data_IF_698670715669
#
_entry.id   IF_698670715669
#
_cell.length_a   1.000
_cell.length_b   1.000
_cell.length_c   1.000
_cell.angle_alpha   90.00
_cell.angle_beta   90.00
_cell.angle_gamma   90.00
#
_symmetry.space_group_name_H-M   'P 1'
#
loop_
_entity.id
_entity.type
_entity.pdbx_description
1 polymer ?
#
# COMPACT_ATOMS: atom_id res chain seq x y z
N UNK A 1 23.79 8.88 -10.62
CA UNK A 1 24.16 8.40 -9.28
C UNK A 1 23.78 6.94 -8.53
N UNK A 2 24.71 6.37 -8.07
CA UNK A 2 24.36 5.04 -7.41
C UNK A 2 24.43 5.93 -6.32
N UNK A 3 22.83 5.41 -5.54
CA UNK A 3 22.99 5.45 -4.10
C UNK A 3 23.13 4.36 -2.60
N UNK A 4 24.42 4.23 -1.97
CA UNK A 4 23.70 3.36 -1.05
C UNK A 4 22.79 3.55 -0.06
N UNK A 5 22.40 2.87 0.93
CA UNK A 5 21.35 3.03 2.12
C UNK A 5 21.72 4.45 2.36
N UNK A 6 22.79 4.64 3.30
CA UNK A 6 22.69 6.03 3.73
C UNK A 6 22.35 7.36 3.10
N UNK A 7 22.84 7.62 1.66
CA UNK A 7 22.59 8.06 1.02
C UNK A 7 20.95 8.14 0.61
N UNK A 8 20.14 7.22 0.58
CA UNK A 8 19.06 7.00 0.05
C UNK A 8 18.02 7.70 1.32
N UNK A 9 18.31 6.79 2.54
CA UNK A 9 18.15 7.39 3.76
C UNK A 9 17.70 9.04 4.53
N UNK A 10 19.37 9.95 4.01
CA UNK A 10 19.43 11.29 4.21
C UNK A 10 18.52 12.14 2.70
N UNK A 11 18.40 11.12 1.63
CA UNK A 11 17.19 11.81 0.84
C UNK A 11 15.85 11.88 1.29
N UNK A 12 15.25 10.66 1.68
CA UNK A 12 14.21 10.43 2.50
C UNK A 12 14.34 11.34 3.24
N UNK A 13 14.86 11.65 4.26
CA UNK A 13 14.72 12.77 5.73
C UNK A 13 14.67 14.38 5.54
N UNK A 14 15.14 14.59 4.17
CA UNK A 14 15.08 15.88 3.68
C UNK A 14 13.88 15.87 3.15
N UNK A 15 13.12 15.48 3.12
CA UNK A 15 11.39 15.17 2.61
C UNK A 15 10.65 15.70 4.10
N UNK A 16 11.17 15.08 5.13
CA UNK A 16 10.00 15.02 6.29
C UNK A 16 9.76 16.51 6.37
N UNK A 17 8.42 16.35 7.25
CA UNK A 17 8.09 17.93 7.84
C UNK A 17 8.39 17.53 9.01
N UNK A 18 8.57 18.73 9.87
CA UNK A 18 8.59 19.06 11.07
C UNK A 18 8.14 18.51 12.14
N UNK A 19 7.01 18.15 12.16
CA UNK A 19 6.19 17.30 12.64
C UNK A 19 6.42 15.78 13.09
N UNK A 20 6.68 14.89 12.56
CA UNK A 20 7.20 13.98 11.91
C UNK A 20 7.91 13.69 13.06
N UNK A 21 7.69 12.09 13.83
CA UNK A 21 7.99 11.42 15.04
C UNK A 21 8.87 10.11 13.71
N UNK A 22 9.90 9.95 14.04
CA UNK A 22 10.57 8.99 12.80
C UNK A 22 11.10 7.77 13.74
N UNK A 23 10.58 6.59 13.26
CA UNK A 23 10.94 5.03 13.83
C UNK A 23 11.86 4.42 12.92
N UNK A 24 12.86 4.21 13.27
CA UNK A 24 13.62 3.06 12.76
C UNK A 24 13.76 2.20 13.33
N UNK A 25 13.69 0.68 12.57
CA UNK A 25 14.32 -0.36 12.12
C UNK A 25 15.36 -0.79 11.13
N UNK A 26 16.60 -0.80 11.18
CA UNK A 26 17.28 -1.20 10.47
C UNK A 26 17.63 -2.80 10.14
N UNK A 27 18.07 -2.99 8.98
CA UNK A 27 18.59 -4.64 8.51
C UNK A 27 19.73 -4.36 8.09
N UNK A 28 20.78 -5.43 8.40
CA UNK A 28 21.69 -5.47 7.74
C UNK A 28 22.97 -4.16 8.30
N UNK A 29 23.06 -3.45 7.65
CA UNK A 29 24.08 -2.18 8.08
C UNK A 29 23.63 -1.38 8.58
N UNK A 30 24.45 -1.37 9.95
CA UNK A 30 24.15 -0.31 11.33
C UNK A 30 24.95 1.02 10.97
N UNK A 31 23.92 1.78 10.93
CA UNK A 31 24.74 3.88 10.65
C UNK A 31 23.65 4.13 11.67
N UNK A 32 24.02 5.68 12.21
CA UNK A 32 23.11 6.28 13.01
C UNK A 32 22.17 7.18 11.99
N UNK A 33 21.17 7.34 12.54
CA UNK A 33 19.89 8.19 11.62
C UNK A 33 20.09 9.36 12.64
N UNK A 34 20.20 10.68 12.45
CA UNK A 34 19.75 11.97 13.60
C UNK A 34 18.61 12.17 13.67
N UNK A 35 17.76 12.20 14.61
CA UNK A 35 16.47 12.97 14.85
C UNK A 35 15.71 11.71 14.54
N UNK A 36 16.23 10.27 14.65
CA UNK A 36 15.13 9.01 14.84
C UNK A 36 15.20 8.81 16.37
N UNK A 37 14.25 7.73 16.79
CA UNK A 37 14.14 7.03 17.76
C UNK A 37 14.09 5.25 16.56
N UNK A 38 15.51 4.82 16.85
CA UNK A 38 15.54 3.30 17.04
C UNK A 38 14.84 2.10 17.48
N UNK A 39 14.15 1.87 17.00
CA UNK A 39 13.11 0.62 17.53
C UNK A 39 13.89 -0.62 17.57
N UNK A 40 14.73 -1.28 16.76
CA UNK A 40 15.62 -2.44 16.63
C UNK A 40 16.80 -2.11 15.31
N UNK A 41 17.84 -3.34 15.46
CA UNK A 41 18.75 -3.62 14.98
C UNK A 41 19.02 -5.32 14.21
N UNK A 42 18.08 -5.75 12.96
CA UNK A 42 18.20 -7.09 12.54
C UNK A 42 19.64 -6.88 11.42
N UNK A 43 20.35 -8.53 11.96
CA UNK A 43 21.27 -8.90 11.14
C UNK A 43 20.82 -8.90 9.14
N UNK A 44 19.46 -9.64 9.42
CA UNK A 44 18.68 -10.00 8.66
C UNK A 44 16.71 -9.82 8.87
N UNK A 45 16.73 -9.77 7.94
CA UNK A 45 14.89 -9.77 7.92
C UNK A 45 14.27 -8.63 6.74
N UNK A 46 13.11 -8.37 6.61
CA UNK A 46 12.37 -7.97 5.35
C UNK A 46 11.46 -6.91 5.49
N UNK A 47 10.98 -6.38 5.07
CA UNK A 47 9.54 -5.29 5.58
C UNK A 47 8.56 -5.60 6.40
N UNK A 48 8.11 -6.89 6.87
CA UNK A 48 7.43 -7.08 7.77
C UNK A 48 7.46 -6.75 8.86
N UNK A 49 8.41 -6.99 9.67
CA UNK A 49 8.47 -7.18 11.03
C UNK A 49 8.15 -5.47 11.44
N UNK A 50 8.68 -4.47 10.39
CA UNK A 50 8.36 -2.73 10.42
C UNK A 50 7.00 -2.52 10.30
N UNK A 51 6.47 -3.61 9.82
CA UNK A 51 5.06 -3.22 9.49
C UNK A 51 4.01 -3.41 10.84
N UNK A 52 4.37 -5.01 11.17
CA UNK A 52 4.15 -4.82 12.49
C UNK A 52 3.95 -4.39 13.78
N UNK A 53 5.43 -3.76 13.80
CA UNK A 53 5.35 -2.88 15.06
C UNK A 53 4.36 -1.30 14.61
N UNK A 54 4.40 -0.84 13.56
CA UNK A 54 3.38 0.23 12.77
C UNK A 54 1.81 -0.48 13.42
N UNK A 55 1.46 -1.36 13.08
CA UNK A 55 0.09 -1.89 13.45
C UNK A 55 0.45 -2.10 14.68
N UNK A 56 1.03 -2.49 15.56
CA UNK A 56 0.94 -2.80 17.08
C UNK A 56 0.56 -1.21 17.14
N UNK A 57 1.42 0.13 16.81
CA UNK A 57 1.16 1.29 17.48
C UNK A 57 -0.25 1.49 17.03
N UNK A 58 -0.92 1.48 15.88
CA UNK A 58 -2.34 1.65 15.66
C UNK A 58 -2.99 1.11 16.38
N UNK A 59 -2.86 -0.30 16.81
CA UNK A 59 -3.83 -0.46 17.97
C UNK A 59 -4.05 0.08 18.90
N UNK A 60 -3.47 0.60 19.45
CA UNK A 60 -3.33 1.64 20.66
C UNK A 60 -3.47 3.15 20.59
N UNK A 61 -3.15 3.57 19.31
CA UNK A 61 -3.21 4.67 19.01
C UNK A 61 -4.10 5.29 17.90
N UNK A 62 -5.19 5.02 18.65
CA UNK A 62 -6.20 5.11 16.90
C UNK A 62 -6.47 6.76 16.30
N UNK A 63 -6.01 7.73 16.71
CA UNK A 63 -6.36 8.92 16.35
C UNK A 63 -4.63 9.77 15.69
N UNK A 64 -3.87 8.62 15.28
CA UNK A 64 -2.58 8.86 15.06
C UNK A 64 -2.30 8.72 13.19
N UNK A 65 -1.75 9.67 12.58
CA UNK A 65 -1.53 9.41 11.26
C UNK A 65 -0.12 8.13 11.31
N UNK A 66 0.08 7.60 10.31
CA UNK A 66 1.28 7.17 10.55
C UNK A 66 1.71 6.80 9.21
N UNK A 67 3.14 6.91 8.46
CA UNK A 67 3.81 6.68 7.63
C UNK A 67 4.90 5.50 7.22
N UNK A 68 4.38 4.75 6.57
CA UNK A 68 5.65 3.44 5.89
C UNK A 68 6.45 3.87 5.08
N UNK A 69 7.74 4.00 5.68
CA UNK A 69 8.71 4.22 4.23
C UNK A 69 9.65 2.69 4.26
N UNK A 70 10.78 2.74 3.25
CA UNK A 70 11.67 1.83 2.97
C UNK A 70 12.61 2.75 2.14
N UNK A 71 13.78 1.98 2.01
CA UNK A 71 15.09 2.46 1.36
C UNK A 71 14.48 1.78 -0.42
N UNK A 72 13.59 1.72 -0.89
CA UNK A 72 13.07 0.73 -2.26
C UNK A 72 14.38 1.21 -2.73
N UNK A 73 15.23 -0.05 -3.61
CA UNK A 73 16.44 0.07 -4.51
C UNK A 73 18.04 0.12 -3.90
N UNK A 74 17.68 -0.17 -2.61
CA UNK A 74 19.25 -0.06 -2.18
C UNK A 74 19.90 -1.57 -2.20
N UNK A 75 19.10 -2.43 -2.81
CA UNK A 75 19.51 -3.57 -2.89
C UNK A 75 20.26 -3.87 -4.76
N UNK A 76 19.03 -3.13 -5.18
CA UNK A 76 19.47 -3.58 -6.75
C UNK A 76 19.58 -1.60 -7.42
N UNK A 77 20.45 -1.30 -6.80
CA UNK A 77 20.40 0.35 -7.51
C UNK A 77 20.63 0.41 -8.99
N UNK A 78 19.11 1.36 -9.52
CA UNK A 78 19.11 1.69 -10.59
C UNK A 78 18.74 3.00 -10.77
N UNK A 79 18.96 3.82 -12.34
CA UNK A 79 18.35 5.13 -11.98
C UNK A 79 16.62 5.16 -12.16
N UNK A 80 16.13 4.22 -12.97
CA UNK A 80 14.77 3.98 -12.40
C UNK A 80 14.04 3.91 -11.19
N UNK A 81 15.18 3.07 -10.13
CA UNK A 81 14.82 2.77 -8.83
C UNK A 81 14.66 4.19 -8.14
N UNK A 82 15.88 5.03 -8.50
CA UNK A 82 16.00 5.96 -8.04
C UNK A 82 14.49 7.32 -8.30
N UNK A 83 14.54 7.32 -9.57
CA UNK A 83 13.19 8.04 -9.95
C UNK A 83 11.67 7.58 -9.50
N UNK A 84 11.60 6.49 -9.22
CA UNK A 84 10.30 5.71 -8.02
C UNK A 84 10.55 6.26 -7.22
N UNK A 85 11.93 5.42 -6.57
CA UNK A 85 11.61 5.88 -4.95
C UNK A 85 11.18 7.37 -4.45
N UNK A 86 12.27 8.33 -5.51
CA UNK A 86 11.48 9.69 -4.83
C UNK A 86 10.05 10.16 -5.26
N UNK A 87 9.74 9.48 -6.06
CA UNK A 87 7.99 9.56 -6.84
C UNK A 87 7.49 9.17 -5.23
N UNK A 88 7.66 7.82 -5.05
CA UNK A 88 6.99 7.20 -3.42
C UNK A 88 7.26 7.96 -2.51
N UNK A 89 8.14 8.89 -2.08
CA UNK A 89 8.78 9.05 -0.87
C UNK A 89 7.79 10.66 -0.74
N UNK A 90 7.94 11.35 -1.93
CA UNK A 90 7.59 12.74 -2.16
C UNK A 90 6.16 12.61 -1.43
N UNK A 91 5.29 11.47 -2.44
CA UNK A 91 3.49 11.43 -1.79
C UNK A 91 3.61 10.80 0.13
N UNK A 92 4.25 9.86 0.28
CA UNK A 92 4.20 9.22 1.65
C UNK A 92 4.52 10.24 2.39
N UNK A 93 4.95 11.18 2.22
CA UNK A 93 5.80 12.34 3.40
C UNK A 93 4.88 14.00 2.92
N UNK A 94 3.97 13.81 1.77
CA UNK A 94 3.27 15.41 1.66
C UNK A 94 2.16 15.47 2.35
N UNK A 95 2.16 16.62 2.78
CA UNK A 95 0.88 17.27 3.88
C UNK A 95 -0.31 17.13 3.20
N UNK A 96 -0.84 17.39 1.82
CA UNK A 96 -1.41 16.31 1.95
C UNK A 96 -2.07 15.07 1.84
N UNK A 97 -1.36 13.98 2.35
CA UNK A 97 -1.59 12.60 2.54
C UNK A 97 -1.51 12.81 4.23
N UNK A 98 -0.78 13.20 4.94
CA UNK A 98 -0.98 14.18 6.14
C UNK A 98 -2.33 14.60 6.77
N UNK A 99 -2.96 15.27 6.11
CA UNK A 99 -4.33 15.87 6.27
C UNK A 99 -4.74 15.12 5.11
N UNK A 100 -4.98 14.34 5.05
CA UNK A 100 -6.03 13.67 4.16
C UNK A 100 -7.30 13.91 4.89
N UNK A 101 -8.68 13.92 4.11
CA UNK A 101 -9.82 14.20 4.56
C UNK A 101 -10.61 12.80 5.01
N UNK A 102 -11.70 12.53 5.65
CA UNK A 102 -12.30 11.37 5.83
C UNK A 102 -13.19 10.53 4.91
N UNK A 103 -13.30 10.57 3.90
CA UNK A 103 -13.01 10.05 2.47
C UNK A 103 -12.07 9.22 2.39
N UNK A 104 -10.93 9.32 2.96
CA UNK A 104 -9.16 8.79 2.79
C UNK A 104 -9.10 8.34 3.95
N UNK A 105 -8.34 7.07 4.20
CA UNK A 105 -8.02 6.41 5.18
C UNK A 105 -6.67 6.09 4.96
N UNK A 106 -6.18 5.58 3.76
CA UNK A 106 -4.61 5.49 2.90
C UNK A 106 -4.42 6.28 1.67
N UNK A 107 -3.11 6.74 2.13
CA UNK A 107 -3.08 8.03 0.74
C UNK A 107 -1.61 7.66 0.29
N UNK A 108 -1.03 7.70 -0.96
CA UNK A 108 0.35 7.46 -1.41
C UNK A 108 0.33 8.37 -2.77
N UNK A 109 1.40 8.09 -3.44
CA UNK A 109 1.93 8.87 -4.55
C UNK A 109 0.66 8.10 -6.33
N UNK A 110 0.52 7.13 -5.90
CA UNK A 110 -0.31 6.08 -6.80
C UNK A 110 -0.47 4.69 -6.04
N UNK A 111 -2.20 4.59 -6.07
CA UNK A 111 -2.68 3.44 -5.86
C UNK A 111 -2.89 2.70 -6.93
N UNK A 112 -2.72 1.19 -6.77
CA UNK A 112 -3.04 0.67 -8.32
C UNK A 112 -3.88 -0.68 -7.74
N UNK A 113 -5.13 -1.03 -8.61
CA UNK A 113 -6.14 -1.67 -8.06
C UNK A 113 -5.74 -3.50 -8.41
N UNK A 114 -4.31 -3.34 -9.21
CA UNK A 114 -4.36 -4.65 -10.28
C UNK A 114 -2.56 -4.82 -9.56
N UNK A 115 -2.24 -5.62 -9.72
CA UNK A 115 -3.23 -7.22 -10.03
C UNK A 115 -3.90 -7.51 -8.48
N UNK A 116 -3.46 -6.97 -7.35
CA UNK A 116 -3.59 -6.82 -6.31
C UNK A 116 -3.75 -5.28 -5.74
N UNK A 117 -4.87 -4.85 -4.82
CA UNK A 117 -5.04 -3.41 -4.67
C UNK A 117 -3.67 -3.22 -3.62
N UNK A 118 -2.34 -2.36 -4.03
CA UNK A 118 -1.59 -2.29 -3.53
C UNK A 118 -1.01 -0.44 -4.08
N UNK A 119 0.11 -0.54 -3.20
CA UNK A 119 0.93 0.98 -3.80
C UNK A 119 2.36 0.36 -4.12
N UNK A 120 3.02 0.97 -5.29
CA UNK A 120 3.89 0.72 -6.11
C UNK A 120 4.85 1.22 -5.08
N UNK A 121 5.58 0.00 -4.64
CA UNK A 121 6.16 0.19 -3.94
C UNK A 121 6.45 0.52 -2.36
N UNK A 122 5.66 0.13 -1.68
CA UNK A 122 4.93 0.05 -0.27
C UNK A 122 5.07 0.94 0.00
N UNK A 123 5.11 2.61 -0.26
CA UNK A 123 5.05 3.43 0.65
C UNK A 123 4.31 4.35 0.68
N UNK A 124 3.23 4.94 1.90
CA UNK A 124 2.06 5.24 2.13
C UNK A 124 1.64 5.61 3.50
N UNK A 125 0.78 6.59 3.68
CA UNK A 125 0.58 7.02 4.50
C UNK A 125 -0.69 7.07 4.96
N UNK A 126 -1.18 6.40 6.38
CA UNK A 126 -2.24 5.62 6.85
C UNK A 126 -3.08 6.13 7.99
N UNK A 127 -4.22 6.57 8.31
CA UNK A 127 -5.25 6.61 9.61
C UNK A 127 -4.72 5.19 10.61
N UNK A 128 -4.34 5.73 11.75
CA UNK A 128 -4.12 4.35 12.48
C UNK A 128 -5.87 3.62 13.00
N UNK A 129 -6.58 4.45 12.96
CA UNK A 129 -8.32 3.89 12.98
C UNK A 129 -8.36 2.82 11.69
N UNK A 130 -7.51 3.10 11.02
CA UNK A 130 -7.92 2.52 9.53
C UNK A 130 -6.76 0.59 9.60
N UNK A 131 -5.80 1.22 9.90
CA UNK A 131 -4.41 0.00 9.85
C UNK A 131 -4.87 -0.86 11.26
N UNK A 132 -5.66 -0.50 12.18
CA UNK A 132 -5.95 -1.28 13.15
C UNK A 132 -6.95 -2.25 12.96
N UNK A 133 -7.45 -2.05 11.99
CA UNK A 133 -8.36 -2.97 11.25
C UNK A 133 -8.06 -4.13 10.44
N UNK A 134 -6.61 -3.79 10.34
CA UNK A 134 -6.10 -4.89 9.57
C UNK A 134 -5.72 -5.75 10.19
N UNK A 135 -5.61 -7.29 9.58
CA UNK A 135 -5.26 -8.52 10.01
C UNK A 135 -3.44 -8.26 10.17
N UNK A 136 -3.29 -8.88 11.68
CA UNK A 136 -2.16 -8.60 11.77
C UNK A 136 -1.21 -9.43 10.60
N UNK A 137 0.10 -9.08 10.01
CA UNK A 137 0.93 -9.68 8.86
C UNK A 137 1.09 -11.22 9.02
N UNK A 138 1.01 -11.45 10.36
CA UNK A 138 2.04 -12.97 9.88
C UNK A 138 0.57 -13.85 9.18
N UNK A 139 -0.88 -13.63 10.41
CA UNK A 139 -2.26 -14.29 9.91
C UNK A 139 -2.71 -13.59 8.89
N UNK A 140 -2.44 -12.66 7.97
CA UNK A 140 -2.66 -12.03 6.54
C UNK A 140 -2.19 -12.89 5.80
N UNK A 141 -0.55 -13.46 6.19
CA UNK A 141 0.36 -14.25 4.98
C UNK A 141 -0.51 -15.44 4.73
N UNK A 142 -0.14 -16.37 6.09
CA UNK A 142 -0.55 -17.45 6.36
C UNK A 142 -2.23 -17.66 5.84
N UNK A 143 -3.11 -16.64 6.23
CA UNK A 143 -4.57 -16.98 5.25
C UNK A 143 -4.70 -16.66 3.73
N UNK A 144 -3.67 -15.23 3.65
CA UNK A 144 -3.49 -15.43 1.93
C UNK A 144 -2.76 -16.44 0.69
N UNK A 145 -1.82 -17.51 1.76
CA UNK A 145 -1.26 -18.48 0.98
C UNK A 145 -2.41 -19.68 1.40
N UNK A 146 -3.43 -19.96 2.07
CA UNK A 146 -4.09 -20.66 1.89
C UNK A 146 -5.65 -20.35 0.45
N UNK A 147 -5.63 -19.12 0.45
CA UNK A 147 -6.58 -18.44 -0.29
C UNK A 147 -6.15 -18.82 -2.19
N UNK A 148 -4.98 -18.44 -2.20
CA UNK A 148 -4.20 -19.05 -3.38
C UNK A 148 -3.33 -19.67 -3.12
N UNK A 149 -2.44 -20.62 -4.32
CA UNK A 149 -1.24 -21.07 -4.54
C UNK A 149 0.27 -20.23 -4.32
N UNK A 150 1.09 -19.97 -3.47
CA UNK A 150 1.91 -19.49 -3.49
C UNK A 150 2.80 -19.11 -4.63
N UNK A 151 3.00 -20.78 -4.76
CA UNK A 151 3.42 -21.20 -6.02
C UNK A 151 3.41 -20.91 -7.15
N UNK A 152 1.98 -20.31 -7.69
CA UNK A 152 1.44 -20.36 -9.12
C UNK A 152 1.50 -18.48 -9.01
N UNK A 153 2.36 -17.55 -9.61
CA UNK A 153 2.67 -16.53 -10.10
C UNK A 153 1.95 -15.73 -8.82
N UNK A 154 3.05 -15.53 -7.05
CA UNK A 154 2.68 -14.92 -6.31
C UNK A 154 2.30 -13.44 -6.58
N UNK A 155 3.14 -12.88 -7.27
CA UNK A 155 2.85 -11.34 -7.37
C UNK A 155 1.55 -10.94 -7.73
N UNK A 156 0.92 -11.75 -8.48
CA UNK A 156 -0.65 -11.52 -8.97
C UNK A 156 -1.59 -11.23 -7.92
N UNK A 157 -1.40 -12.36 -7.43
CA UNK A 157 -2.10 -12.58 -5.99
C UNK A 157 -2.38 -11.63 -4.72
N UNK A 158 -0.81 -11.27 -4.48
CA UNK A 158 0.00 -10.20 -3.19
C UNK A 158 0.00 -11.39 -2.38
N UNK A 159 1.03 -12.68 -2.54
CA UNK A 159 1.42 -13.58 -1.41
C UNK A 159 2.33 -13.85 -1.94
N UNK A 160 3.15 -14.76 -0.61
CA UNK A 160 4.37 -14.91 -0.07
C UNK A 160 5.14 -13.17 0.26
N UNK A 161 6.18 -13.07 -0.21
CA UNK A 161 6.77 -12.02 -0.53
C UNK A 161 5.89 -10.66 -0.99
N UNK A 162 5.09 -10.77 -1.37
CA UNK A 162 4.50 -9.66 -2.15
C UNK A 162 3.19 -9.12 -0.60
N UNK A 163 3.21 -10.34 -0.15
CA UNK A 163 1.70 -10.19 1.26
C UNK A 163 1.83 -8.53 1.51
N UNK A 164 3.43 -8.01 1.92
CA UNK A 164 3.47 -6.83 2.31
C UNK A 164 3.00 -5.71 1.43
N UNK A 165 3.05 -6.01 0.15
CA UNK A 165 2.61 -4.70 -0.38
C UNK A 165 0.95 -4.68 -1.04
N UNK A 166 -0.05 -5.94 -0.55
CA UNK A 166 -1.20 -6.08 -0.16
C UNK A 166 -1.94 -5.81 1.01
N UNK A 167 -1.26 -6.01 1.82
CA UNK A 167 -1.72 -6.28 3.29
C UNK A 167 -2.52 -4.44 3.38
N UNK A 168 -1.94 -3.56 3.19
CA UNK A 168 -2.56 -2.04 3.40
C UNK A 168 -3.67 -1.93 2.73
N UNK A 169 -4.36 -2.57 1.76
CA UNK A 169 -5.65 -2.44 1.14
C UNK A 169 -6.49 -3.85 1.10
N UNK A 170 -6.19 -4.42 1.93
CA UNK A 170 -6.62 -5.72 2.12
C UNK A 170 -8.08 -5.86 2.73
N UNK A 171 -8.52 -4.99 3.76
CA UNK A 171 -9.57 -4.82 4.10
C UNK A 171 -10.51 -4.25 3.53
N UNK A 172 -11.99 -4.20 3.27
CA UNK A 172 -12.79 -4.40 2.93
C UNK A 172 -13.51 -2.78 2.73
N UNK A 173 -12.78 -1.52 4.19
CA UNK A 173 -13.38 -0.49 4.57
C UNK A 173 -12.21 0.39 3.67
N UNK A 174 -11.24 0.13 3.03
CA UNK A 174 -9.80 0.79 2.77
C UNK A 174 -10.70 2.03 1.54
N UNK A 175 -10.07 3.05 1.92
CA UNK A 175 -10.90 3.80 1.13
C UNK A 175 -9.62 4.80 0.80
N UNK A 176 -8.69 4.49 -0.45
CA UNK A 176 -7.63 4.35 -0.98
C UNK A 176 -7.90 6.29 -1.51
N UNK A 177 -6.63 6.71 -1.03
CA UNK A 177 -6.61 7.74 -2.15
C UNK A 177 -5.52 8.18 -2.60
N UNK A 178 -4.51 8.68 -4.06
CA UNK A 178 -3.89 9.33 -4.02
C UNK A 178 -3.35 10.70 -4.91
N UNK A 179 -1.83 10.74 -5.25
CA UNK A 179 -2.07 12.17 -5.37
C UNK A 179 -1.79 12.40 -7.22
N UNK A 180 -1.37 11.52 -7.63
CA UNK A 180 -0.98 11.55 -9.03
C UNK A 180 -1.31 11.80 -10.23
N UNK A 181 -1.63 12.77 -10.71
CA UNK A 181 -2.25 12.47 -12.58
C UNK A 181 -1.71 12.01 -13.34
N UNK A 182 -0.31 11.38 -13.11
CA UNK A 182 0.17 10.85 -14.62
C UNK A 182 0.03 9.61 -14.61
N UNK A 183 0.09 9.21 -15.93
CA UNK A 183 -0.17 7.80 -16.48
C UNK A 183 0.26 6.55 -16.08
N UNK A 184 1.23 6.49 -14.94
CA UNK A 184 1.98 5.51 -14.10
C UNK A 184 1.25 4.73 -13.48
N UNK A 185 1.32 3.49 -13.93
CA UNK A 185 0.21 2.82 -13.26
C UNK A 185 0.74 1.12 -13.19
N UNK A 186 1.62 1.19 -13.99
CA UNK A 186 2.76 -0.52 -14.09
C UNK A 186 4.41 -0.21 -14.14
N UNK A 187 4.81 -1.02 -13.34
CA UNK A 187 6.30 -1.21 -13.30
C UNK A 187 7.09 0.05 -13.37
N UNK A 188 8.08 0.72 -14.44
CA UNK A 188 8.49 1.90 -14.09
C UNK A 188 8.31 3.08 -15.48
N UNK A 189 6.97 2.53 -16.30
CA UNK A 189 6.38 3.30 -17.10
C UNK A 189 5.88 4.31 -16.77
N UNK A 190 6.33 6.06 -17.13
CA UNK A 190 5.48 7.10 -17.04
C UNK A 190 5.47 7.54 -15.36
N UNK A 191 6.62 6.91 -14.78
CA UNK A 191 6.64 7.83 -13.05
C UNK A 191 7.33 8.87 -13.17
N UNK A 192 6.63 10.23 -12.64
CA UNK A 192 6.92 11.27 -12.84
C UNK A 192 8.10 11.93 -12.16
N UNK A 193 8.43 12.79 -12.65
CA UNK A 193 9.76 13.41 -12.37
C UNK A 193 9.34 14.03 -10.65
N UNK A 194 9.91 14.65 -9.97
CA UNK A 194 9.70 15.19 -8.69
C UNK A 194 10.47 16.58 -8.88
N UNK A 195 10.17 17.67 -8.02
CA UNK A 195 8.74 17.50 -7.66
C UNK A 195 7.46 17.64 -8.65
N UNK A 196 6.53 16.79 -8.51
CA UNK A 196 4.91 16.68 -9.36
C UNK A 196 4.00 17.47 -8.82
N UNK A 197 2.97 17.97 -9.20
CA UNK A 197 1.85 18.50 -8.97
C UNK A 197 0.91 17.55 -7.88
N UNK A 198 1.35 17.34 -6.60
CA UNK A 198 -0.16 16.73 -6.30
C UNK A 198 -1.24 17.33 -5.95
N UNK A 199 -1.80 16.48 -6.42
CA UNK A 199 -3.68 16.43 -6.33
C UNK A 199 -4.31 15.33 -5.86
N UNK A 200 -4.42 15.69 -4.73
CA UNK A 200 -5.25 14.61 -3.80
C UNK A 200 -6.74 13.78 -4.44
N UNK A 201 -6.75 12.95 -4.44
CA UNK A 201 -8.09 12.36 -5.08
C UNK A 201 -8.25 11.00 -4.95
N UNK A 202 -9.50 10.53 -4.71
CA UNK A 202 -9.78 9.22 -4.65
C UNK A 202 -9.52 8.09 -5.82
N UNK A 203 -8.67 6.74 -5.33
CA UNK A 203 -8.47 6.27 -6.11
C UNK A 203 -9.05 5.07 -6.09
N UNK A 204 -9.16 4.05 -7.38
CA UNK A 204 -8.57 4.14 -8.84
C UNK A 204 -8.73 5.16 -9.05
N UNK A 205 -7.58 6.26 -9.96
CA UNK A 205 -8.29 7.00 -10.87
C UNK A 205 -8.73 7.15 -12.33
N UNK A 206 -8.16 5.41 -12.41
CA UNK A 206 -8.08 5.28 -13.81
C UNK A 206 -9.28 3.62 -14.52
N UNK A 207 -10.04 4.11 -15.07
CA UNK A 207 -10.43 2.64 -15.73
C UNK A 207 -9.57 1.26 -15.47
N UNK A 208 -10.74 0.24 -15.62
CA UNK A 208 -10.11 -1.29 -15.34
C UNK A 208 -9.07 -1.51 -16.56
N UNK A 209 -8.99 -1.00 -17.51
CA UNK A 209 -8.70 -0.80 -18.94
C UNK A 209 -7.15 -0.33 -18.96
N UNK A 210 -6.76 0.80 -18.22
CA UNK A 210 -5.61 1.05 -17.95
C UNK A 210 -4.89 0.19 -17.14
N UNK A 211 -5.08 -0.19 -16.66
CA UNK A 211 -4.26 -0.97 -15.19
C UNK A 211 -4.10 -2.73 -16.20
N UNK A 212 -5.00 -2.72 -16.58
CA UNK A 212 -4.67 -4.46 -16.96
C UNK A 212 -3.62 -4.45 -18.19
N UNK A 213 -2.69 -5.54 -17.56
CA UNK A 213 -1.99 -5.99 -18.32
C UNK A 213 -2.09 -7.31 -18.77
N UNK A 214 -1.63 -8.09 -19.77
CA UNK A 214 -1.64 -9.51 -20.26
C UNK A 214 -0.79 -10.62 -18.97
N UNK A 215 -0.83 -10.09 -18.22
CA UNK A 215 0.21 -10.69 -17.17
C UNK A 215 -0.36 -11.60 -16.24
N UNK A 216 -1.47 -11.28 -15.77
CA UNK A 216 -2.36 -11.00 -14.93
C UNK A 216 -3.64 -11.45 -14.91
N UNK A 217 -4.63 -12.67 -14.36
CA UNK A 217 -5.89 -12.77 -14.92
C UNK A 217 -6.55 -11.35 -13.90
N UNK A 218 -6.82 -10.78 -14.06
CA UNK A 218 -7.97 -9.46 -14.21
C UNK A 218 -8.84 -10.23 -12.59
N UNK A 219 -8.69 -9.69 -11.76
CA UNK A 219 -10.06 -10.20 -10.71
C UNK A 219 -11.16 -9.59 -10.58
N UNK A 220 -12.30 -10.84 -10.65
CA UNK A 220 -13.31 -10.07 -10.81
C UNK A 220 -14.09 -9.36 -9.15
N UNK A 221 -15.04 -8.97 -9.18
CA UNK A 221 -15.64 -8.01 -7.99
C UNK A 221 -16.15 -9.08 -7.17
N UNK A 222 -16.68 -10.17 -7.68
CA UNK A 222 -17.00 -11.27 -6.86
C UNK A 222 -15.68 -11.86 -6.36
N UNK A 223 -14.53 -12.00 -6.79
CA UNK A 223 -13.46 -12.56 -6.22
C UNK A 223 -12.68 -11.96 -5.35
N UNK A 224 -13.02 -10.81 -5.24
CA UNK A 224 -12.61 -9.76 -4.28
C UNK A 224 -13.06 -9.34 -3.24
N UNK A 225 -14.70 -10.03 -3.50
CA UNK A 225 -15.60 -9.95 -2.17
C UNK A 225 -15.20 -11.54 -1.41
N UNK A 226 -15.18 -12.20 -1.92
CA UNK A 226 -15.03 -13.69 -1.88
C UNK A 226 -13.54 -13.51 -0.88
N UNK A 227 -12.46 -12.58 -1.21
CA UNK A 227 -11.49 -12.89 -0.64
C UNK A 227 -11.95 -11.88 0.70
N UNK A 228 -12.47 -10.67 0.60
CA UNK A 228 -12.88 -9.83 2.02
C UNK A 228 -13.67 -11.10 3.06
N UNK A 229 -14.39 -11.96 2.70
CA UNK A 229 -14.98 -12.78 3.04
C UNK A 229 -14.11 -14.19 4.00
N UNK A 230 -13.28 -14.46 3.32
CA UNK A 230 -12.34 -15.33 3.57
C UNK A 230 -11.31 -14.67 4.85
N UNK A 231 -11.10 -13.39 4.51
CA UNK A 231 -10.03 -12.89 5.39
C UNK A 231 -10.48 -12.34 6.64
N UNK A 232 -11.69 -11.33 6.11
CA UNK A 232 -12.43 -10.50 7.44
C UNK A 232 -13.88 -11.06 8.47
N UNK A 233 -14.49 -12.13 7.13
CA UNK A 233 -15.83 -12.37 7.21
C UNK A 233 -16.54 -10.99 7.19
N UNK A 234 -15.81 -10.45 6.11
CA UNK A 234 -16.99 -9.07 6.13
C UNK A 234 -17.32 -8.54 4.62
N UNK A 235 -18.56 -7.60 4.40
CA UNK A 235 -18.69 -7.41 2.54
C UNK A 235 -18.42 -6.17 2.83
N UNK A 236 -17.63 -5.60 1.41
CA UNK A 236 -17.42 -3.91 1.35
C UNK A 236 -18.84 -3.11 1.60
N UNK A 237 -18.94 -2.17 2.13
CA UNK A 237 -19.68 -1.30 2.29
C UNK A 237 -20.07 -0.35 0.92
N UNK A 238 -21.25 0.63 0.92
CA UNK A 238 -21.57 1.74 -0.01
C UNK A 238 -20.84 2.35 -0.93
N UNK A 239 -19.22 2.56 0.13
CA UNK A 239 -18.19 3.67 0.26
C UNK A 239 -17.07 3.06 -1.05
N UNK A 240 -17.16 1.79 -0.57
CA UNK A 240 -16.27 0.70 -1.39
C UNK A 240 -15.47 1.31 -2.63
N UNK A 241 -14.51 1.35 -2.42
CA UNK A 241 -13.68 2.07 -4.63
C UNK A 241 -14.12 1.08 -5.52
N UNK A 242 -14.16 0.03 -5.30
CA UNK A 242 -14.45 -1.19 -6.10
C UNK A 242 -15.76 -1.19 -6.41
N UNK A 243 -16.80 -0.97 -6.36
CA UNK A 243 -17.96 -0.44 -6.69
C UNK A 243 -17.80 0.16 -8.05
N UNK A 244 -17.36 1.40 -7.85
CA UNK A 244 -17.19 2.51 -8.89
C UNK A 244 -16.46 1.61 -9.88
N UNK A 245 -14.99 0.96 -9.44
CA UNK A 245 -13.64 0.98 -10.34
C UNK A 245 -14.27 -0.50 -11.27
N UNK A 246 -15.09 -1.32 -10.97
CA UNK A 246 -16.02 -2.67 -11.51
C UNK A 246 -17.14 -1.75 -12.64
N UNK A 247 -17.47 -0.80 -11.84
CA UNK A 247 -18.73 -0.39 -13.22
C UNK A 247 -19.83 -1.34 -12.59
N UNK A 248 -20.32 -1.52 -11.48
CA UNK A 248 -21.09 -2.07 -10.76
C UNK A 248 -21.97 -1.20 -9.62
N UNK A 249 -23.65 -1.62 -9.44
CA UNK A 249 -23.75 -0.58 -8.61
C UNK A 249 -23.87 -1.54 -7.10
N UNK A 250 -23.98 -0.57 -6.08
CA UNK A 250 -24.27 -1.95 -5.19
C UNK A 250 -25.20 -2.53 -4.97
N UNK A 251 -26.42 -1.99 -5.21
CA UNK A 251 -27.79 -2.53 -5.21
C UNK A 251 -27.65 -3.85 -5.75
N UNK A 252 -26.92 -3.83 -7.40
CA UNK A 252 -26.61 -4.74 -8.18
C UNK A 252 -26.33 -5.96 -7.63
N UNK A 253 -25.29 -5.87 -6.96
CA UNK A 253 -24.54 -6.75 -6.52
C UNK A 253 -25.05 -7.52 -5.30
N UNK A 254 -25.52 -6.87 -4.60
CA UNK A 254 -26.27 -7.29 -3.36
C UNK A 254 -27.31 -8.29 -3.71
N UNK A 255 -28.15 -8.64 -5.13
CA UNK A 255 -28.66 -9.09 -5.12
C UNK A 255 -28.27 -10.39 -6.11
N UNK A 256 -27.30 -10.39 -6.59
CA UNK A 256 -26.74 -11.11 -7.09
C UNK A 256 -25.98 -12.08 -6.17
N UNK A 257 -25.58 -11.60 -5.09
CA UNK A 257 -24.65 -12.55 -3.64
C UNK A 257 -25.96 -12.88 -2.83
N UNK A 258 -27.19 -12.12 -2.60
CA UNK A 258 -28.08 -13.04 -2.43
C UNK A 258 -28.70 -14.56 -3.36
N UNK A 259 -28.62 -14.22 -4.75
CA UNK A 259 -28.95 -15.35 -5.68
C UNK A 259 -27.86 -16.67 -5.33
N UNK A 260 -26.29 -16.17 -5.43
CA UNK A 260 -25.72 -17.14 -4.83
C UNK A 260 -25.76 -17.88 -3.34
N UNK A 261 -26.10 -17.17 -2.23
CA UNK A 261 -26.30 -17.71 -1.39
C UNK A 261 -27.31 -18.75 -1.23
N UNK A 262 -28.67 -18.70 -2.49
CA UNK A 262 -29.93 -19.78 -2.32
C UNK A 262 -29.27 -21.28 -2.73
N UNK A 263 -28.35 -21.51 -3.32
CA UNK A 263 -27.62 -22.56 -4.19
C UNK A 263 -26.68 -23.59 -3.26
#
# INVERSE_FOLDING_TARGET
MILNSKDIVREQMRSMLPEYKVYVRSIGVKFQIENTTRLVHDSHGDEQETLIFLHDHCRINENDTVIYLHNKGSFHPKPQNNKLRKFLTEGALSKECVNMPDYCNVCASRMSPFPHPHTSGNMWTAKCSYVRMLMNLNNFSEKMDMIYNPHRRPWCNGVGRYTVEHWIYSHPRALPCDGSNSSFVWNYEGVPSVPFKFDLKQAPRFKLQLYEKNVCQTPTIETRIKEYKLLYNEEPGKLWWGWKFYNISYETTQLVVNEIKKD
#
